data_IF_985222554204
#
_entry.id   IF_985222554204
#
_cell.length_a   1.000
_cell.length_b   1.000
_cell.length_c   1.000
_cell.angle_alpha   90.00
_cell.angle_beta   90.00
_cell.angle_gamma   90.00
#
_symmetry.space_group_name_H-M   'P 1'
#
loop_
_entity.id
_entity.type
_entity.pdbx_description
1 polymer ?
#
# COMPACT_ATOMS: atom_id res chain seq x y z
N UNK A 1 -41.71 -2.72 -41.01
CA UNK A 1 -41.13 -1.98 -41.64
C UNK A 1 -39.89 -0.41 -41.10
N UNK A 2 -38.69 -0.12 -40.65
CA UNK A 2 -37.66 -0.48 -42.50
C UNK A 2 -36.64 0.08 -41.08
N UNK A 3 -35.74 -1.21 -41.64
CA UNK A 3 -34.35 -0.84 -41.27
C UNK A 3 -33.07 0.32 -41.90
N UNK A 4 -32.64 1.19 -41.06
CA UNK A 4 -31.58 1.64 -41.61
C UNK A 4 -30.22 1.69 -40.61
N UNK A 5 -29.53 1.37 -41.75
CA UNK A 5 -27.92 0.63 -41.63
C UNK A 5 -27.47 2.02 -42.24
N UNK A 6 -26.64 2.67 -41.23
CA UNK A 6 -25.52 3.85 -42.43
C UNK A 6 -24.25 3.95 -41.62
N UNK A 7 -23.61 2.51 -42.86
CA UNK A 7 -22.24 2.84 -42.35
C UNK A 7 -21.67 4.12 -43.61
N UNK A 8 -20.03 4.47 -42.89
CA UNK A 8 -19.36 5.31 -43.48
C UNK A 8 -19.41 6.27 -42.17
N UNK A 9 -18.15 6.72 -41.62
CA UNK A 9 -16.97 6.77 -42.61
C UNK A 9 -15.19 6.66 -41.69
N UNK A 10 -14.91 6.01 -42.55
CA UNK A 10 -13.11 5.84 -41.86
C UNK A 10 -12.56 7.30 -41.81
N UNK A 11 -12.11 7.96 -40.67
CA UNK A 11 -11.12 8.72 -40.30
C UNK A 11 -10.01 8.83 -39.57
N UNK A 12 -8.92 7.64 -40.04
CA UNK A 12 -8.23 7.30 -39.12
C UNK A 12 -7.09 8.57 -39.09
N UNK A 13 -7.06 9.17 -37.82
CA UNK A 13 -5.84 10.06 -37.66
C UNK A 13 -4.74 9.21 -37.06
N UNK A 14 -3.59 8.76 -37.56
CA UNK A 14 -2.21 8.56 -36.62
C UNK A 14 -1.57 10.00 -36.36
N UNK A 15 -1.42 10.06 -35.09
CA UNK A 15 -1.16 11.19 -34.64
C UNK A 15 0.86 10.53 -34.18
N UNK A 16 1.76 10.60 -34.97
CA UNK A 16 3.04 10.49 -34.59
C UNK A 16 3.70 11.49 -33.96
N UNK A 17 3.60 10.67 -32.59
CA UNK A 17 4.93 11.60 -31.91
C UNK A 17 6.19 11.81 -32.22
N UNK A 18 6.71 12.96 -32.55
CA UNK A 18 8.12 12.84 -32.92
C UNK A 18 9.27 12.64 -31.61
N UNK A 19 10.06 11.97 -31.74
CA UNK A 19 11.01 11.68 -30.66
C UNK A 19 11.68 12.73 -30.76
N UNK A 20 12.22 13.43 -30.15
CA UNK A 20 13.21 14.05 -29.79
C UNK A 20 14.47 13.90 -28.28
N UNK A 21 15.01 12.85 -29.37
CA UNK A 21 16.30 13.07 -28.28
C UNK A 21 17.23 13.61 -27.83
N UNK A 22 16.83 14.30 -26.64
CA UNK A 22 17.66 14.92 -26.06
C UNK A 22 17.83 14.48 -24.75
N UNK A 23 18.91 14.02 -23.69
CA UNK A 23 20.12 14.92 -24.16
C UNK A 23 20.89 14.35 -22.25
N UNK A 24 21.46 13.68 -22.10
CA UNK A 24 22.12 13.46 -20.57
C UNK A 24 22.36 14.82 -19.68
N UNK A 25 21.16 13.93 -18.42
CA UNK A 25 21.85 14.98 -17.02
C UNK A 25 22.32 13.86 -15.87
N UNK A 26 23.56 13.96 -15.84
CA UNK A 26 24.25 13.25 -15.06
C UNK A 26 23.36 12.97 -13.82
N UNK A 27 23.53 11.86 -13.40
CA UNK A 27 23.25 11.15 -11.93
C UNK A 27 24.26 11.23 -11.35
N UNK A 28 24.29 12.15 -10.19
CA UNK A 28 25.41 12.30 -9.19
C UNK A 28 25.08 11.32 -8.11
N UNK A 29 26.26 10.59 -8.28
CA UNK A 29 26.22 9.67 -7.12
C UNK A 29 25.55 10.03 -5.72
N UNK A 30 24.89 10.07 -5.27
CA UNK A 30 24.42 10.15 -3.43
C UNK A 30 24.70 8.91 -2.96
N UNK A 31 25.91 8.61 -2.50
CA UNK A 31 26.20 7.40 -1.57
C UNK A 31 25.10 7.16 -0.30
N UNK A 32 23.78 6.71 -0.74
CA UNK A 32 22.84 6.56 0.77
C UNK A 32 23.19 4.82 1.29
N UNK A 33 23.54 4.92 2.17
CA UNK A 33 23.48 3.40 2.73
C UNK A 33 22.51 2.33 2.53
N UNK A 34 22.50 0.94 2.89
CA UNK A 34 21.30 -0.06 2.60
C UNK A 34 20.10 0.78 3.60
N UNK A 35 19.36 1.50 2.75
CA UNK A 35 17.86 1.78 3.57
C UNK A 35 17.10 0.25 4.08
N UNK A 36 17.30 0.34 4.96
CA UNK A 36 16.72 -0.68 6.03
C UNK A 36 15.10 -0.92 5.82
N UNK A 37 14.91 -0.83 4.90
CA UNK A 37 13.11 -0.98 4.49
C UNK A 37 12.52 -2.10 6.12
N UNK A 38 12.21 -0.98 6.74
CA UNK A 38 11.85 -1.81 8.22
C UNK A 38 10.37 -2.28 7.77
N UNK A 39 9.90 -3.33 8.45
CA UNK A 39 9.25 -4.70 8.58
C UNK A 39 8.08 -3.84 7.70
N UNK A 40 7.41 -4.45 6.79
CA UNK A 40 5.99 -3.87 6.55
C UNK A 40 5.43 -3.70 7.97
N UNK A 41 4.18 -2.93 7.27
CA UNK A 41 3.23 -2.39 8.34
C UNK A 41 2.73 -3.75 9.10
N UNK A 42 2.39 -5.16 9.03
CA UNK A 42 2.42 -6.24 9.66
C UNK A 42 3.78 -6.84 10.81
N UNK A 43 4.27 -6.86 10.15
CA UNK A 43 5.38 -7.28 11.10
C UNK A 43 6.25 -6.34 12.65
N UNK A 44 4.69 -5.68 12.80
CA UNK A 44 4.64 -5.30 14.01
C UNK A 44 4.32 -6.31 15.12
N UNK A 45 5.35 -7.32 15.08
CA UNK A 45 5.11 -8.32 16.25
C UNK A 45 6.70 -9.33 15.71
N UNK A 46 6.88 -10.28 16.83
CA UNK A 46 7.68 -11.06 16.54
C UNK A 46 7.45 -11.67 14.91
N UNK A 47 8.95 -12.39 14.64
CA UNK A 47 9.10 -12.76 13.43
C UNK A 47 8.04 -14.04 13.18
N UNK A 48 7.18 -13.91 12.04
CA UNK A 48 6.51 -15.19 12.33
C UNK A 48 5.19 -15.60 12.96
N UNK A 49 4.73 -14.69 14.34
CA UNK A 49 3.73 -14.59 14.80
C UNK A 49 2.45 -14.42 14.29
N UNK A 50 1.35 -14.54 14.09
CA UNK A 50 0.19 -14.21 13.85
C UNK A 50 -0.04 -12.67 13.97
N UNK A 51 -0.88 -11.92 13.42
CA UNK A 51 -0.43 -10.39 13.41
C UNK A 51 -1.86 -10.22 14.65
N UNK A 52 -1.25 -9.06 15.53
CA UNK A 52 -1.85 -8.76 17.10
C UNK A 52 -2.78 -9.03 17.45
N UNK A 53 -3.63 -8.48 16.04
CA UNK A 53 -5.91 -8.56 15.92
C UNK A 53 -5.98 -10.18 15.92
N UNK A 54 -4.97 -10.81 15.66
CA UNK A 54 -5.39 -12.29 15.65
C UNK A 54 -4.89 -12.85 17.25
N UNK A 55 -4.01 -12.37 17.89
CA UNK A 55 -3.41 -12.63 19.18
C UNK A 55 -4.60 -13.11 20.01
N UNK A 56 -4.26 -14.16 21.07
CA UNK A 56 -5.72 -14.67 22.06
C UNK A 56 -6.53 -15.88 21.53
N UNK A 57 -6.37 -16.00 19.96
CA UNK A 57 -7.06 -17.07 19.64
C UNK A 57 -6.10 -18.17 19.03
N UNK A 58 -6.12 -19.62 19.79
CA UNK A 58 -5.56 -20.66 19.49
C UNK A 58 -6.06 -21.20 17.64
N UNK A 59 -4.73 -20.85 16.64
CA UNK A 59 -5.19 -21.35 15.64
C UNK A 59 -4.52 -22.59 15.55
N UNK A 60 -5.89 -23.37 14.83
CA UNK A 60 -4.89 -24.77 14.40
C UNK A 60 -4.31 -24.79 13.12
N UNK A 61 -3.27 -25.68 13.04
CA UNK A 61 -2.26 -25.87 11.65
C UNK A 61 -2.62 -25.43 10.31
N UNK A 62 -3.80 -25.78 9.73
CA UNK A 62 -4.95 -25.27 8.65
C UNK A 62 -4.65 -23.99 8.48
N UNK A 63 -5.20 -23.62 9.83
CA UNK A 63 -5.37 -22.29 9.96
C UNK A 63 -4.32 -21.44 9.63
N UNK A 64 -3.23 -21.53 10.43
CA UNK A 64 -2.32 -21.02 10.34
C UNK A 64 -1.56 -21.00 8.97
N UNK A 65 -1.26 -22.10 8.30
CA UNK A 65 -0.95 -22.51 6.84
C UNK A 65 -1.84 -20.99 6.11
N UNK A 66 -3.74 -20.65 5.93
CA UNK A 66 -4.30 -19.94 5.61
C UNK A 66 -4.19 -18.98 5.53
N UNK A 67 -3.75 -18.61 6.97
CA UNK A 67 -2.77 -17.17 7.48
C UNK A 67 -1.74 -16.86 7.04
N UNK A 68 -1.17 -17.89 6.80
CA UNK A 68 0.43 -17.34 6.10
C UNK A 68 0.09 -17.13 4.24
N UNK A 69 -0.93 -18.10 4.21
CA UNK A 69 -0.57 -17.93 2.59
C UNK A 69 -0.96 -16.32 2.52
N UNK A 70 -2.27 -15.84 3.10
CA UNK A 70 -3.23 -14.76 2.83
C UNK A 70 -1.70 -13.19 3.06
N UNK A 71 -1.14 -13.44 4.52
CA UNK A 71 -0.03 -12.57 4.31
C UNK A 71 1.13 -12.36 3.42
N UNK A 72 1.56 -13.93 2.63
CA UNK A 72 2.41 -13.77 2.13
C UNK A 72 2.07 -13.23 0.69
N UNK A 73 0.92 -13.61 0.19
CA UNK A 73 0.14 -13.34 -1.05
C UNK A 73 0.47 -11.92 -0.93
N UNK A 74 0.10 -11.10 -0.13
CA UNK A 74 -0.04 -9.53 0.11
C UNK A 74 1.43 -9.14 0.45
N UNK A 75 2.85 -9.49 0.53
CA UNK A 75 3.63 -8.90 1.12
C UNK A 75 3.98 -8.03 -0.10
N UNK A 76 4.34 -8.43 -1.65
CA UNK A 76 4.70 -7.84 -2.44
C UNK A 76 4.08 -6.21 -2.60
N UNK A 77 2.99 -6.32 -2.90
CA UNK A 77 1.78 -5.47 -2.96
C UNK A 77 2.11 -4.20 -1.43
N UNK A 78 2.02 -4.29 -0.35
CA UNK A 78 2.64 -3.90 0.53
C UNK A 78 3.65 -3.05 1.26
N UNK A 79 4.57 -3.73 0.10
CA UNK A 79 6.26 -3.32 -0.04
C UNK A 79 6.36 -2.03 -0.77
N UNK A 80 5.57 -2.53 -1.85
CA UNK A 80 5.84 -1.43 -2.90
C UNK A 80 5.07 -0.59 -2.66
N UNK A 81 3.91 -0.07 -2.23
CA UNK A 81 3.05 1.12 -1.37
C UNK A 81 3.95 1.72 -0.18
N UNK A 82 4.81 1.19 0.22
CA UNK A 82 5.07 1.47 1.21
C UNK A 82 6.50 2.30 0.66
N UNK A 83 7.36 1.83 -0.15
CA UNK A 83 8.08 2.41 -0.73
C UNK A 83 7.87 3.79 -1.58
N UNK A 84 6.46 3.73 -2.33
CA UNK A 84 5.63 4.66 -2.78
C UNK A 84 5.36 5.89 -1.26
N UNK A 85 5.10 5.48 -0.17
CA UNK A 85 4.81 6.12 0.90
C UNK A 85 6.05 7.05 0.93
N UNK A 86 6.85 6.34 1.28
CA UNK A 86 8.35 6.57 1.69
C UNK A 86 8.97 7.59 1.48
N UNK A 87 9.30 6.81 -0.03
CA UNK A 87 9.48 8.13 -1.09
C UNK A 87 8.66 9.35 -1.40
N UNK A 88 7.84 9.52 -1.46
CA UNK A 88 6.96 10.39 -1.09
C UNK A 88 7.03 11.59 -0.04
N UNK A 89 7.03 10.88 1.08
CA UNK A 89 7.97 11.97 2.29
C UNK A 89 8.91 12.22 2.23
N UNK A 90 10.17 11.26 1.87
CA UNK A 90 11.39 11.53 1.91
C UNK A 90 11.54 13.27 0.93
N UNK A 91 10.76 13.32 -0.39
CA UNK A 91 10.87 14.15 -0.99
C UNK A 91 9.96 15.02 -0.56
N UNK A 92 8.97 15.27 -0.41
CA UNK A 92 8.51 16.23 0.46
C UNK A 92 9.36 17.00 1.86
N UNK A 93 9.85 15.97 2.34
CA UNK A 93 10.86 16.70 3.94
C UNK A 93 11.88 17.20 2.94
N UNK A 94 12.36 16.84 1.96
CA UNK A 94 13.29 17.44 1.56
C UNK A 94 13.42 18.78 0.38
N UNK A 95 11.91 18.79 -0.18
CA UNK A 95 11.89 20.55 -0.46
C UNK A 95 11.15 21.38 0.92
N UNK A 96 10.89 21.04 1.42
CA UNK A 96 10.74 21.54 3.10
C UNK A 96 12.03 22.08 3.51
N UNK A 97 13.42 21.73 2.95
CA UNK A 97 14.54 22.23 3.45
C UNK A 97 15.70 22.72 2.15
N UNK A 98 14.74 22.79 1.46
CA UNK A 98 15.47 23.61 0.02
C UNK A 98 15.31 24.82 0.35
N UNK A 99 16.64 25.24 -0.36
CA UNK A 99 16.46 27.14 -0.77
C UNK A 99 15.46 27.73 -1.32
N UNK A 100 14.96 26.94 -2.37
CA UNK A 100 13.09 27.33 -3.17
C UNK A 100 12.44 26.51 -2.96
N UNK A 101 11.06 26.78 -2.61
CA UNK A 101 9.94 26.15 -2.20
C UNK A 101 9.28 26.27 -3.64
N UNK A 102 8.50 25.02 -3.50
CA UNK A 102 7.83 24.90 -4.88
C UNK A 102 6.47 24.37 -4.36
N UNK A 103 5.34 25.43 -4.58
CA UNK A 103 4.41 24.66 -3.95
C UNK A 103 3.37 23.43 -4.56
N UNK A 104 3.23 24.03 -5.95
CA UNK A 104 2.95 22.69 -6.86
C UNK A 104 3.39 21.57 -6.95
N UNK A 105 4.60 21.52 -6.77
CA UNK A 105 5.66 20.01 -6.20
C UNK A 105 5.56 19.27 -4.68
N UNK A 106 5.26 20.25 -4.13
CA UNK A 106 4.81 20.21 -2.64
C UNK A 106 3.15 19.01 -2.50
N UNK A 107 2.97 19.65 -3.58
CA UNK A 107 0.88 19.64 -3.41
C UNK A 107 1.31 18.17 -4.20
N UNK A 108 1.42 17.67 -5.34
CA UNK A 108 1.93 16.66 -6.16
C UNK A 108 2.34 15.59 -5.32
N UNK A 109 3.96 15.76 -4.40
CA UNK A 109 3.90 14.62 -3.47
C UNK A 109 3.23 14.51 -2.39
N UNK A 110 2.42 15.42 -1.84
CA UNK A 110 1.46 14.93 -0.44
C UNK A 110 0.32 14.66 -0.95
N UNK A 111 -0.03 14.58 -2.25
CA UNK A 111 -1.35 13.74 -3.12
C UNK A 111 -0.41 12.04 -3.35
N UNK A 112 0.70 12.11 -3.47
CA UNK A 112 1.26 10.64 -3.62
C UNK A 112 1.47 10.04 -2.82
N UNK A 113 1.98 10.47 -1.47
CA UNK A 113 1.60 9.91 -0.32
C UNK A 113 0.42 9.73 0.14
N UNK A 114 -0.68 10.81 -0.24
CA UNK A 114 -1.97 10.17 0.33
C UNK A 114 -2.35 8.91 -0.32
N UNK A 115 -1.80 8.73 -1.54
CA UNK A 115 -2.84 7.92 -1.95
C UNK A 115 -2.04 6.44 -1.70
N UNK A 116 -0.90 6.53 -1.54
CA UNK A 116 -0.15 5.52 -1.26
C UNK A 116 -0.44 4.86 0.13
N UNK A 117 -0.92 5.81 0.97
CA UNK A 117 -1.19 5.38 2.81
C UNK A 117 -2.72 4.81 2.31
N UNK A 118 -3.24 5.74 1.49
CA UNK A 118 -5.18 4.97 1.46
C UNK A 118 -4.95 3.61 0.68
N UNK A 119 -4.21 3.69 -0.03
CA UNK A 119 -4.06 2.21 -0.78
C UNK A 119 -3.33 0.87 0.29
N UNK A 120 -2.56 1.30 1.25
CA UNK A 120 -2.35 0.51 2.66
C UNK A 120 -3.40 0.61 3.30
N UNK A 121 -4.15 1.52 3.43
CA UNK A 121 -4.86 1.47 4.72
C UNK A 121 -6.40 0.60 4.13
N UNK A 122 -6.48 0.24 3.03
CA UNK A 122 -7.79 0.08 2.41
C UNK A 122 -7.12 -1.68 1.97
N UNK A 123 -5.74 -1.89 1.57
CA UNK A 123 -5.79 -3.47 1.85
C UNK A 123 -5.61 -4.32 3.08
N UNK A 124 -5.24 -2.85 3.94
CA UNK A 124 -5.08 -3.66 5.69
C UNK A 124 -6.20 -4.46 5.85
N UNK A 125 -7.56 -3.21 5.37
CA UNK A 125 -8.86 -3.62 5.87
C UNK A 125 -8.90 -5.04 5.22
N UNK A 126 -9.07 -5.14 4.10
CA UNK A 126 -9.18 -6.12 3.03
C UNK A 126 -8.23 -7.70 3.23
N UNK A 127 -6.84 -7.88 3.80
CA UNK A 127 -6.63 -8.57 4.87
C UNK A 127 -7.14 -8.64 6.08
N UNK A 128 -7.02 -7.98 6.95
CA UNK A 128 -8.18 -8.04 8.32
C UNK A 128 -9.57 -9.03 7.86
N UNK A 129 -10.01 -8.77 6.90
CA UNK A 129 -11.54 -9.56 6.63
C UNK A 129 -11.50 -10.94 6.40
N UNK A 130 -10.07 -10.77 5.28
CA UNK A 130 -10.09 -12.40 4.87
C UNK A 130 -9.00 -13.24 5.76
N UNK A 131 -8.67 -12.63 6.79
CA UNK A 131 -8.10 -13.55 8.22
C UNK A 131 -9.22 -13.31 9.25
N UNK A 132 -10.48 -12.73 9.55
CA UNK A 132 -11.47 -12.68 10.21
C UNK A 132 -11.95 -14.53 9.47
N UNK A 133 -12.25 -14.34 8.39
CA UNK A 133 -12.67 -15.24 7.49
C UNK A 133 -12.33 -16.82 7.68
N UNK A 134 -10.89 -16.98 7.92
CA UNK A 134 -10.04 -18.36 8.42
C UNK A 134 -10.58 -18.69 9.78
N UNK A 135 -11.09 -17.50 11.23
CA UNK A 135 -11.76 -18.25 12.03
C UNK A 135 -13.03 -18.30 12.50
N UNK A 136 -13.45 -19.95 13.14
CA UNK A 136 -14.65 -20.63 13.37
C UNK A 136 -15.44 -19.67 14.22
N UNK A 137 -16.64 -19.73 14.03
CA UNK A 137 -17.49 -18.66 14.95
C UNK A 137 -17.20 -18.49 16.48
N UNK A 138 -16.81 -19.43 17.15
CA UNK A 138 -16.27 -19.41 18.26
C UNK A 138 -14.87 -18.93 18.84
N UNK A 139 -14.06 -19.17 17.79
CA UNK A 139 -12.77 -18.29 17.79
C UNK A 139 -13.00 -16.95 17.49
N UNK A 140 -14.02 -16.33 16.71
CA UNK A 140 -14.27 -14.88 16.17
C UNK A 140 -14.94 -14.42 17.61
N UNK A 141 -15.76 -15.36 18.61
CA UNK A 141 -16.73 -14.62 19.86
C UNK A 141 -15.61 -14.32 20.78
N UNK A 142 -14.19 -15.85 21.31
CA UNK A 142 -13.14 -15.28 21.57
C UNK A 142 -12.06 -13.96 21.68
N UNK A 143 -11.97 -13.71 20.40
CA UNK A 143 -11.40 -12.84 19.52
C UNK A 143 -12.15 -11.23 20.37
N UNK A 144 -13.44 -11.11 20.19
CA UNK A 144 -14.10 -10.22 20.54
C UNK A 144 -14.22 -9.69 21.97
N UNK A 145 -14.33 -10.81 22.87
CA UNK A 145 -14.17 -10.84 24.42
C UNK A 145 -12.79 -10.26 24.64
N UNK A 146 -11.61 -11.17 24.02
CA UNK A 146 -10.51 -10.87 24.65
C UNK A 146 -9.86 -9.81 24.37
N UNK A 147 -10.05 -9.05 23.26
CA UNK A 147 -9.67 -7.25 22.81
C UNK A 147 -9.79 -6.41 24.38
N UNK A 148 -8.58 -6.23 24.67
CA UNK A 148 -8.83 -5.57 25.76
C UNK A 148 -9.45 -4.14 25.45
N UNK A 149 -10.64 -4.06 26.28
CA UNK A 149 -11.15 -2.22 26.54
C UNK A 149 -10.01 -1.73 26.69
N UNK A 150 -9.67 -1.03 25.23
CA UNK A 150 -8.46 0.05 25.61
C UNK A 150 -8.81 0.48 26.63
N UNK A 151 -8.37 0.97 28.19
CA UNK A 151 -8.48 1.88 28.91
C UNK A 151 -8.95 3.17 28.42
N UNK A 152 -9.61 3.85 28.91
CA UNK A 152 -9.85 5.00 28.30
C UNK A 152 -8.68 5.83 28.47
N UNK A 153 -8.33 6.53 27.05
CA UNK A 153 -7.04 7.56 27.03
C UNK A 153 -6.95 8.49 28.63
N UNK A 154 -5.52 8.20 29.30
CA UNK A 154 -5.48 8.74 30.52
C UNK A 154 -5.74 10.33 30.21
N UNK A 155 -6.26 10.98 31.46
CA UNK A 155 -6.31 12.48 30.78
C UNK A 155 -5.37 13.33 30.82
#
# INVERSE_FOLDING_TARGET
MKKIKRHLLLAAVLATPLLTMGGAARADDMHGGPMHAGPPPFARGEPGGPPPFLGGVELTAAQQDQVFAILHAEAPYLREQGKLAANAREALRALAGADQYDDAKAAALAQDMAAAEANLALQRARTQQKLRAVLTPEQRKQQAEEQPRRPPPRP
#
